data_IF_972857425097
#
_entry.id   IF_972857425097
#
_cell.length_a   1.000
_cell.length_b   1.000
_cell.length_c   1.000
_cell.angle_alpha   90.00
_cell.angle_beta   90.00
_cell.angle_gamma   90.00
#
_symmetry.space_group_name_H-M   'P 1'
#
loop_
_entity.id
_entity.type
_entity.pdbx_description
1 polymer ?
#
# COMPACT_ATOMS: atom_id res chain seq x y z
N UNK A 1 -24.39 -7.99 -1.59
CA UNK A 1 -23.24 -9.31 -1.16
C UNK A 1 -22.69 -10.14 -1.99
N UNK A 2 -22.03 -9.85 -2.83
CA UNK A 2 -20.82 -10.35 -4.20
C UNK A 2 -19.84 -10.08 -4.58
N UNK A 3 -19.15 -8.85 -4.41
CA UNK A 3 -17.80 -8.41 -4.69
C UNK A 3 -16.64 -8.77 -3.22
N UNK A 4 -17.38 -8.97 -2.27
CA UNK A 4 -16.82 -9.62 -1.39
C UNK A 4 -15.70 -10.82 -2.26
N UNK A 5 -16.09 -11.57 -2.53
CA UNK A 5 -15.00 -13.10 -2.90
C UNK A 5 -14.10 -12.14 -4.38
N UNK A 6 -14.40 -10.97 -4.63
CA UNK A 6 -13.54 -10.07 -6.09
C UNK A 6 -12.13 -9.39 -5.08
N UNK A 7 -12.85 -9.05 -3.81
CA UNK A 7 -11.52 -8.66 -3.12
C UNK A 7 -10.44 -9.52 -2.61
N UNK A 8 -11.37 -10.41 -1.84
CA UNK A 8 -10.40 -11.46 -1.64
C UNK A 8 -9.45 -12.28 -2.51
N UNK A 9 -9.81 -12.20 -4.28
CA UNK A 9 -9.17 -12.58 -4.95
C UNK A 9 -8.44 -11.25 -5.05
N UNK A 10 -8.65 -10.42 -5.24
CA UNK A 10 -7.68 -9.19 -5.47
C UNK A 10 -6.50 -9.04 -4.29
N UNK A 11 -6.73 -9.12 -3.30
CA UNK A 11 -5.70 -9.47 -2.21
C UNK A 11 -4.82 -9.94 -2.90
N UNK A 12 -4.99 -11.43 -2.51
CA UNK A 12 -4.57 -12.57 -2.84
C UNK A 12 -3.66 -12.47 -4.28
N UNK A 13 -4.58 -11.73 -5.14
CA UNK A 13 -3.51 -11.38 -6.39
C UNK A 13 -2.44 -10.55 -5.51
N UNK A 14 -2.47 -9.32 -5.06
CA UNK A 14 -1.52 -8.42 -4.71
C UNK A 14 -0.70 -8.89 -4.07
N UNK A 15 -0.74 -9.64 -2.97
CA UNK A 15 0.31 -10.63 -2.47
C UNK A 15 1.33 -11.29 -3.43
N UNK A 16 0.43 -12.21 -3.97
CA UNK A 16 1.34 -13.01 -5.18
C UNK A 16 2.82 -11.98 -5.84
N UNK A 17 2.00 -10.93 -6.56
CA UNK A 17 2.53 -9.68 -6.94
C UNK A 17 3.75 -9.26 -6.42
N UNK A 18 3.47 -8.59 -5.21
CA UNK A 18 4.24 -8.46 -4.11
C UNK A 18 5.47 -8.96 -3.89
N UNK A 19 5.08 -10.66 -3.73
CA UNK A 19 6.53 -11.67 -3.45
C UNK A 19 7.23 -11.77 -4.58
N UNK A 20 6.56 -11.46 -6.15
CA UNK A 20 7.59 -11.64 -6.94
C UNK A 20 8.44 -10.53 -7.24
N UNK A 21 7.26 -9.38 -6.67
CA UNK A 21 8.63 -8.05 -7.19
C UNK A 21 9.51 -7.99 -5.91
N UNK A 22 9.54 -8.73 -4.89
CA UNK A 22 10.86 -8.88 -3.67
C UNK A 22 11.40 -10.26 -4.73
N UNK A 23 11.34 -10.92 -5.01
CA UNK A 23 12.10 -12.15 -5.34
C UNK A 23 12.66 -11.58 -7.19
N UNK A 24 12.32 -10.67 -7.57
CA UNK A 24 12.41 -10.38 -8.88
C UNK A 24 14.16 -10.40 -8.74
N UNK A 25 14.72 -10.41 -9.87
CA UNK A 25 16.04 -10.22 -9.80
C UNK A 25 16.43 -8.87 -10.93
N UNK A 26 15.53 -8.58 -11.54
CA UNK A 26 15.63 -7.48 -12.30
C UNK A 26 14.65 -6.54 -11.84
N UNK A 27 15.27 -5.01 -11.73
CA UNK A 27 14.47 -3.98 -11.05
C UNK A 27 12.85 -3.52 -12.31
N UNK A 28 13.34 -3.99 -13.39
CA UNK A 28 12.24 -3.55 -14.47
C UNK A 28 11.37 -4.17 -14.03
N UNK A 29 11.38 -6.11 -13.97
CA UNK A 29 10.26 -6.80 -13.49
C UNK A 29 9.59 -6.67 -12.70
N UNK A 30 10.47 -6.05 -11.01
CA UNK A 30 9.92 -5.86 -9.94
C UNK A 30 9.27 -4.50 -10.19
N UNK A 31 9.62 -3.32 -10.79
CA UNK A 31 8.01 -2.52 -11.10
C UNK A 31 7.53 -2.92 -11.48
N UNK A 32 7.21 -3.59 -12.99
CA UNK A 32 6.31 -3.70 -13.59
C UNK A 32 5.11 -4.99 -12.86
N UNK A 33 5.64 -5.83 -11.87
CA UNK A 33 4.54 -6.53 -10.74
C UNK A 33 4.36 -5.43 -9.57
N UNK A 34 4.91 -4.30 -9.20
CA UNK A 34 4.51 -3.11 -8.41
C UNK A 34 2.80 -2.67 -8.90
N UNK A 35 3.30 -1.90 -10.27
CA UNK A 35 2.21 -1.61 -11.46
C UNK A 35 1.23 -2.58 -10.99
N UNK A 36 1.02 -4.17 -11.58
CA UNK A 36 0.41 -5.02 -10.85
C UNK A 36 -0.72 -5.30 -9.66
N UNK A 37 0.10 -4.71 -8.63
CA UNK A 37 -0.76 -4.81 -7.03
C UNK A 37 -1.41 -3.20 -7.49
N UNK A 38 -0.72 -2.50 -8.04
CA UNK A 38 -1.80 -0.84 -7.84
C UNK A 38 -2.56 -0.86 -8.51
N UNK A 39 -2.47 -1.84 -9.50
CA UNK A 39 -3.76 -1.61 -10.48
C UNK A 39 -5.19 -2.25 -9.97
N UNK A 40 -4.60 -3.41 -9.43
CA UNK A 40 -5.71 -4.32 -8.51
C UNK A 40 -6.00 -3.53 -7.29
N UNK A 41 -5.36 -2.27 -6.48
CA UNK A 41 -6.18 -1.85 -5.84
C UNK A 41 -6.95 -0.54 -6.51
N UNK A 42 -6.86 -0.07 -7.39
CA UNK A 42 -7.69 0.81 -8.31
C UNK A 42 -8.74 0.09 -8.53
N UNK A 43 -8.85 -1.41 -8.70
CA UNK A 43 -10.31 -1.72 -8.92
C UNK A 43 -11.05 -1.87 -7.50
N UNK A 44 -10.13 -2.71 -6.95
CA UNK A 44 -10.39 -2.76 -5.26
C UNK A 44 -11.62 -1.24 -4.93
N UNK A 45 -10.83 0.12 -4.93
CA UNK A 45 -11.46 1.53 -4.55
C UNK A 45 -12.86 1.41 -5.36
N UNK A 46 -12.75 1.27 -7.12
CA UNK A 46 -14.09 1.05 -7.21
C UNK A 46 -15.05 0.09 -6.88
N UNK A 47 -15.03 -1.47 -6.57
CA UNK A 47 -15.86 -2.11 -5.88
C UNK A 47 -15.95 -1.60 -4.44
N UNK A 48 -15.63 -0.97 -3.68
CA UNK A 48 -15.82 0.12 -2.40
C UNK A 48 -16.40 0.76 -2.83
N UNK A 49 -16.74 1.46 -3.85
CA UNK A 49 -17.53 2.21 -4.17
C UNK A 49 -16.75 4.29 -4.41
N UNK A 50 -15.82 3.79 -4.20
CA UNK A 50 -14.50 5.14 -3.93
C UNK A 50 -14.18 5.55 -4.88
N UNK A 51 -15.03 6.09 -6.21
CA UNK A 51 -14.44 6.35 -8.00
C UNK A 51 -13.13 7.19 -7.36
N UNK A 52 -13.52 8.28 -6.64
CA UNK A 52 -12.63 9.42 -6.87
C UNK A 52 -11.30 8.97 -6.14
N UNK A 53 -11.00 8.05 -5.41
CA UNK A 53 -9.93 7.39 -4.76
C UNK A 53 -9.06 6.96 -5.54
N UNK A 54 -9.95 6.06 -7.00
CA UNK A 54 -9.73 4.80 -8.05
C UNK A 54 -8.92 5.69 -9.25
N UNK A 55 -9.64 6.81 -9.53
CA UNK A 55 -9.42 8.03 -9.97
C UNK A 55 -8.04 8.35 -10.01
N UNK A 56 -7.71 9.05 -9.04
CA UNK A 56 -6.48 8.89 -7.96
C UNK A 56 -5.09 8.01 -8.34
N UNK A 57 -5.67 6.71 -7.73
CA UNK A 57 -4.52 5.87 -7.95
C UNK A 57 -4.65 5.59 -9.45
N UNK A 58 -4.86 5.21 -10.56
CA UNK A 58 -4.71 5.06 -10.98
C UNK A 58 -3.46 6.31 -11.69
N UNK A 59 -4.06 7.74 -11.65
CA UNK A 59 -2.78 8.57 -11.95
C UNK A 59 -1.90 8.15 -11.07
N UNK A 60 -1.36 8.02 -10.19
CA UNK A 60 -0.01 8.13 -9.11
C UNK A 60 0.37 7.29 -9.76
N UNK A 61 -0.08 5.56 -9.93
CA UNK A 61 0.28 4.20 -10.31
C UNK A 61 1.15 4.66 -11.69
N UNK A 62 0.23 5.63 -12.51
CA UNK A 62 1.15 5.07 -13.88
C UNK A 62 2.39 6.22 -13.62
N UNK A 63 2.07 7.67 -13.23
CA UNK A 63 3.48 8.42 -12.86
C UNK A 63 4.36 7.66 -12.11
N UNK A 64 3.87 6.80 -11.35
CA UNK A 64 5.10 6.05 -10.23
C UNK A 64 5.67 4.68 -10.99
N UNK A 65 5.17 4.39 -11.91
CA UNK A 65 5.52 3.41 -12.73
C UNK A 65 6.23 4.26 -13.61
N UNK A 66 5.76 5.47 -14.23
CA UNK A 66 7.26 5.82 -15.39
C UNK A 66 7.81 6.02 -14.59
N UNK A 67 7.91 7.09 -13.49
CA UNK A 67 9.14 7.26 -12.71
C UNK A 67 10.16 6.23 -12.69
N UNK A 68 9.46 5.12 -11.83
CA UNK A 68 10.33 4.05 -11.39
C UNK A 68 11.22 3.41 -12.86
N UNK A 69 10.46 3.19 -13.77
CA UNK A 69 10.82 2.95 -15.26
C UNK A 69 12.10 3.87 -15.59
N UNK A 70 11.51 5.15 -15.47
CA UNK A 70 12.99 6.16 -15.92
C UNK A 70 14.14 5.97 -15.07
N UNK A 71 14.24 5.95 -13.42
CA UNK A 71 14.95 5.64 -12.65
C UNK A 71 16.46 4.29 -12.82
N UNK A 72 15.32 2.92 -13.35
CA UNK A 72 15.84 1.86 -13.46
C UNK A 72 16.75 2.17 -14.74
N UNK A 73 15.85 1.99 -15.98
CA UNK A 73 16.65 2.00 -17.18
C UNK A 73 17.53 3.55 -17.18
N UNK A 74 17.90 5.13 -16.26
CA UNK A 74 18.99 5.46 -16.26
C UNK A 74 20.07 5.08 -15.54
N UNK A 75 20.00 4.08 -14.75
CA UNK A 75 21.10 3.09 -13.76
C UNK A 75 22.14 2.25 -14.05
N UNK A 76 22.82 2.98 -14.37
CA UNK A 76 24.47 2.21 -14.76
C UNK A 76 24.33 1.47 -13.51
N UNK A 77 24.44 -0.21 -14.24
CA UNK A 77 24.79 -1.48 -12.87
C UNK A 77 26.43 -1.22 -12.55
N UNK A 78 26.19 -0.69 -10.89
CA UNK A 78 27.78 -0.61 -10.81
C UNK A 78 27.46 -1.46 -9.10
N UNK A 79 26.72 -1.99 -9.03
CA UNK A 79 26.04 -2.95 -8.12
C UNK A 79 27.44 -4.29 -7.41
N UNK A 80 27.98 -3.11 -5.98
CA UNK A 80 28.94 -4.24 -5.33
C UNK A 80 27.84 -4.62 -4.96
N UNK A 81 27.69 -6.28 -4.53
CA UNK A 81 27.55 -7.23 -3.99
C UNK A 81 27.89 -6.45 -2.34
N UNK A 82 26.87 -5.86 -1.86
CA UNK A 82 26.99 -5.97 -0.16
C UNK A 82 26.88 -7.31 0.33
N UNK A 83 28.26 -7.67 1.84
CA UNK A 83 27.53 -9.07 2.42
C UNK A 83 25.93 -9.11 2.82
N UNK A 84 25.66 -9.30 3.24
CA UNK A 84 23.90 -9.73 3.89
C UNK A 84 24.17 -9.30 5.26
N UNK A 85 24.17 -8.07 5.73
CA UNK A 85 24.06 -7.89 7.17
C UNK A 85 23.02 -8.44 7.86
N UNK A 86 23.19 -9.73 8.37
CA UNK A 86 22.25 -10.51 8.99
C UNK A 86 21.26 -9.44 10.38
N UNK A 87 22.18 -8.42 10.70
CA UNK A 87 21.96 -7.91 12.07
C UNK A 87 21.39 -6.43 11.56
N UNK A 88 20.99 -6.11 10.35
CA UNK A 88 20.17 -5.09 9.64
C UNK A 88 19.08 -6.02 9.22
N UNK A 89 19.30 -7.05 8.45
CA UNK A 89 17.49 -7.81 8.31
C UNK A 89 16.55 -7.79 9.33
N UNK A 90 17.96 -8.54 10.64
CA UNK A 90 17.01 -8.67 11.45
C UNK A 90 16.30 -7.54 12.49
N UNK A 91 16.69 -6.61 12.48
CA UNK A 91 16.42 -5.05 12.84
C UNK A 91 15.08 -4.52 11.76
N UNK A 92 15.17 -4.99 10.99
CA UNK A 92 14.17 -4.92 9.99
C UNK A 92 12.88 -5.19 9.99
N UNK A 93 12.98 -6.99 10.37
CA UNK A 93 12.20 -7.42 10.59
C UNK A 93 11.52 -7.47 11.58
N UNK A 94 12.43 -7.50 12.74
CA UNK A 94 11.84 -7.09 14.09
C UNK A 94 10.97 -5.84 14.29
N UNK A 95 11.70 -4.34 13.72
CA UNK A 95 10.85 -3.11 13.59
C UNK A 95 9.32 -3.36 12.61
N UNK A 96 9.44 -4.26 11.44
CA UNK A 96 8.35 -4.12 10.76
C UNK A 96 7.58 -5.30 11.21
N UNK A 97 7.60 -6.42 12.27
CA UNK A 97 6.87 -6.97 12.73
C UNK A 97 6.24 -6.57 14.33
N UNK A 98 6.94 -5.26 15.29
CA UNK A 98 6.11 -4.60 16.24
C UNK A 98 5.88 -3.83 15.52
N UNK A 99 5.98 -3.36 14.20
CA UNK A 99 4.89 -2.17 13.66
C UNK A 99 3.67 -3.08 13.08
N UNK A 100 3.49 -4.13 12.87
CA UNK A 100 2.47 -5.13 12.36
C UNK A 100 1.63 -5.60 13.80
N UNK A 101 2.41 -5.98 14.31
CA UNK A 101 1.99 -6.20 15.92
C UNK A 101 1.09 -5.05 16.60
N UNK A 102 1.77 -3.63 16.92
CA UNK A 102 1.19 -2.60 17.59
C UNK A 102 -0.67 -2.22 16.58
N UNK A 103 -0.23 -2.43 15.46
CA UNK A 103 -1.06 -1.89 14.13
C UNK A 103 -2.40 -2.80 15.17
N UNK A 104 -2.36 -4.11 14.79
CA UNK A 104 -3.32 -4.92 15.11
C UNK A 104 -4.07 -4.86 16.30
N UNK A 105 -2.98 -4.81 17.13
CA UNK A 105 -3.31 -4.32 18.94
C UNK A 105 -4.21 -2.84 18.92
N UNK A 106 -4.41 -1.87 18.23
CA UNK A 106 -4.56 -0.50 17.87
C UNK A 106 -5.88 -1.05 17.13
N UNK A 107 -6.30 -1.83 16.62
CA UNK A 107 -7.39 -2.38 15.82
C UNK A 107 -8.66 -3.11 16.62
N UNK A 108 -7.23 -3.76 17.34
CA UNK A 108 -8.11 -4.74 18.20
C UNK A 108 -9.14 -4.19 19.50
N UNK A 109 -8.01 -3.17 20.16
CA UNK A 109 -8.33 -2.68 21.44
C UNK A 109 -9.08 -0.96 21.26
N UNK A 110 -10.46 -1.46 20.31
CA UNK A 110 -11.67 -0.65 20.02
C UNK A 110 -11.78 0.71 20.07
N UNK A 111 -10.00 1.64 20.04
CA UNK A 111 -10.10 3.12 19.87
C UNK A 111 -10.42 3.28 18.82
N UNK A 112 -10.85 3.20 17.35
CA UNK A 112 -11.15 3.54 16.13
C UNK A 112 -12.66 3.47 15.98
N UNK A 113 -12.80 4.96 15.86
CA UNK A 113 -14.39 4.79 15.92
C UNK A 113 -15.33 4.26 14.54
N UNK A 114 -16.16 4.12 14.51
CA UNK A 114 -17.11 3.24 13.36
C UNK A 114 -16.94 4.47 12.42
N UNK A 115 -16.49 3.82 10.91
CA UNK A 115 -16.43 4.79 9.68
C UNK A 115 -17.77 5.53 9.32
N UNK A 116 -17.81 6.76 10.14
CA UNK A 116 -18.96 7.91 9.32
C UNK A 116 -19.46 8.48 10.60
N UNK A 117 -19.23 8.33 12.00
CA UNK A 117 -18.96 8.91 13.19
C UNK A 117 -17.97 9.94 13.36
N UNK A 118 -18.26 11.16 13.27
CA UNK A 118 -17.13 12.41 13.15
C UNK A 118 -17.07 12.67 14.67
N UNK A 119 -15.75 12.59 14.87
CA UNK A 119 -15.40 12.86 16.20
C UNK A 119 -15.29 14.09 16.81
N UNK A 120 -15.40 14.91 15.83
CA UNK A 120 -15.62 16.12 16.01
C UNK A 120 -16.89 16.81 15.93
N UNK A 121 -18.41 15.82 16.22
CA UNK A 121 -19.83 16.32 16.55
C UNK A 121 -19.77 16.87 17.76
N UNK A 122 -18.94 16.99 18.87
CA UNK A 122 -19.26 17.36 19.90
C UNK A 122 -18.55 18.48 20.05
N UNK A 123 -18.12 18.98 18.69
CA UNK A 123 -17.42 20.88 18.84
C UNK A 123 -18.31 21.41 17.97
N UNK A 124 -19.53 21.52 18.51
CA UNK A 124 -20.69 22.22 17.44
C UNK A 124 -21.15 23.06 18.25
N UNK A 125 -20.29 24.04 19.43
CA UNK A 125 -20.39 25.01 19.67
C UNK A 125 -20.05 26.02 19.26
N UNK A 126 -20.10 26.25 17.62
CA UNK A 126 -19.74 27.54 17.35
C UNK A 126 -21.40 28.85 17.51
N UNK A 127 -20.82 29.36 18.93
CA UNK A 127 -21.98 30.49 18.59
C UNK A 127 -22.72 30.84 17.31
N UNK A 128 -24.17 31.51 17.51
CA UNK A 128 -24.59 32.13 16.35
C UNK A 128 -23.99 33.29 15.97
N UNK A 129 -23.46 34.18 14.93
CA UNK A 129 -22.83 35.27 14.53
C UNK A 129 -21.74 35.78 14.25
N UNK A 130 -20.54 34.86 13.70
CA UNK A 130 -20.41 35.38 12.40
C UNK A 130 -20.23 35.33 11.01
#
# INVERSE_FOLDING_TARGET
MGVEPFIVALIAFMLVTALIAVEARDLLSSVICLGAAGFALSVIDLLLGAPDLAITQVVVEVVALVLLVRVVVLRHDTSVHAPRDALRTGLVLLGGGMLLVAAVLAFRGGGVPPFGQPVLAGASAVPPGV
#
